data_IF_666636016490
#
_entry.id   IF_666636016490
#
_cell.length_a   1.000
_cell.length_b   1.000
_cell.length_c   1.000
_cell.angle_alpha   90.00
_cell.angle_beta   90.00
_cell.angle_gamma   90.00
#
_symmetry.space_group_name_H-M   'P 1'
#
loop_
_entity.id
_entity.type
_entity.pdbx_description
1 polymer ?
#
# COMPACT_ATOMS: atom_id res chain seq x y z
N UNK A 1 -24.43 6.44 0.90
CA UNK A 1 -23.26 5.83 0.29
C UNK A 1 -22.91 6.99 -0.68
N UNK A 2 -21.68 7.39 -0.14
CA UNK A 2 -20.72 8.61 -1.28
C UNK A 2 -19.91 8.23 -2.12
N UNK A 3 -20.10 7.97 -3.41
CA UNK A 3 -18.92 8.26 -4.26
C UNK A 3 -18.10 9.74 -4.05
N UNK A 4 -16.69 9.44 -4.42
CA UNK A 4 -15.66 10.95 -3.86
C UNK A 4 -15.43 10.58 -5.27
N UNK A 5 -15.12 12.12 -5.94
CA UNK A 5 -14.83 12.49 -7.18
C UNK A 5 -13.63 13.33 -7.10
N UNK A 6 -12.29 13.43 -7.72
CA UNK A 6 -11.39 14.55 -7.28
C UNK A 6 -10.79 14.61 -9.00
N UNK A 7 -11.34 15.95 -9.24
CA UNK A 7 -10.48 16.37 -10.66
C UNK A 7 -9.78 17.75 -10.28
N UNK A 8 -8.71 17.51 -10.98
CA UNK A 8 -7.05 18.26 -11.01
C UNK A 8 -6.60 18.37 -9.47
N UNK A 9 -7.10 18.12 -8.36
CA UNK A 9 -7.02 18.64 -7.18
C UNK A 9 -5.33 19.30 -6.80
N UNK A 10 -5.79 20.14 -6.63
CA UNK A 10 -4.30 21.59 -6.26
C UNK A 10 -3.86 21.59 -5.25
N UNK A 11 -3.00 21.45 -4.47
CA UNK A 11 -2.56 21.72 -3.12
C UNK A 11 -1.51 22.90 -3.04
N UNK A 12 -1.24 24.13 -2.86
CA UNK A 12 0.03 24.65 -2.27
C UNK A 12 -0.28 25.43 -1.26
N UNK A 13 0.89 25.87 -0.72
CA UNK A 13 1.61 26.30 0.74
C UNK A 13 2.12 28.11 0.35
N UNK A 14 1.77 28.74 0.57
CA UNK A 14 2.59 29.97 -0.59
C UNK A 14 2.46 30.24 -1.93
N UNK A 15 3.29 30.83 -2.11
CA UNK A 15 3.67 30.87 -3.94
C UNK A 15 4.76 29.81 -4.72
N UNK A 16 5.53 29.01 -3.58
CA UNK A 16 6.15 28.12 -4.32
C UNK A 16 6.22 26.87 -3.84
N UNK A 17 5.07 26.40 -2.85
CA UNK A 17 5.94 24.71 -2.03
C UNK A 17 4.01 24.61 -3.04
N UNK A 18 3.88 23.76 -4.09
CA UNK A 18 3.22 23.00 -4.11
C UNK A 18 3.33 21.78 -3.46
N UNK A 19 2.42 20.80 -2.64
CA UNK A 19 2.67 19.32 -1.98
C UNK A 19 1.18 18.45 -2.79
N UNK A 20 0.47 19.22 -3.99
CA UNK A 20 -0.71 17.90 -4.40
C UNK A 20 -0.69 18.71 -5.99
N UNK A 21 -0.44 18.22 -6.80
CA UNK A 21 -0.18 18.13 -8.21
C UNK A 21 -0.90 17.76 -9.08
N UNK A 22 -1.89 18.24 -8.73
CA UNK A 22 -3.28 17.85 -9.93
C UNK A 22 -3.45 16.54 -9.91
N UNK A 23 -4.11 16.11 -8.77
CA UNK A 23 -4.77 14.72 -8.86
C UNK A 23 -6.10 14.03 -9.35
N UNK A 24 -6.30 13.19 -9.83
CA UNK A 24 -7.73 12.74 -10.43
C UNK A 24 -7.72 11.26 -9.83
N UNK A 25 -8.87 11.42 -9.64
CA UNK A 25 -9.60 10.15 -8.74
C UNK A 25 -10.68 9.83 -8.65
N UNK A 26 -11.66 8.79 -8.89
CA UNK A 26 -12.86 8.51 -8.69
C UNK A 26 -12.89 7.39 -7.13
N UNK A 27 -13.17 7.50 -6.57
CA UNK A 27 -13.86 6.74 -5.69
C UNK A 27 -15.66 6.54 -5.55
N UNK A 28 -15.38 4.90 -6.11
CA UNK A 28 -17.14 4.40 -5.93
C UNK A 28 -17.77 4.36 -4.88
N UNK A 29 -18.97 4.41 -4.91
CA UNK A 29 -19.69 4.57 -3.73
C UNK A 29 -19.57 3.01 -3.18
N UNK A 30 -19.55 2.82 -1.27
CA UNK A 30 -19.47 1.36 -0.92
C UNK A 30 -17.34 1.08 -0.98
N UNK A 31 -16.76 1.65 -1.34
CA UNK A 31 -15.31 1.07 -1.87
C UNK A 31 -14.66 1.18 -0.96
N UNK A 32 -13.85 0.22 -0.32
CA UNK A 32 -12.68 0.47 0.47
C UNK A 32 -11.24 0.70 -0.17
N UNK A 33 -11.03 1.80 -0.55
CA UNK A 33 -9.53 2.46 -1.02
C UNK A 33 -8.83 2.79 0.21
N UNK A 34 -7.21 2.45 -0.31
CA UNK A 34 -5.95 2.91 1.07
C UNK A 34 -5.21 3.80 -0.10
N UNK A 35 -4.71 4.89 0.10
CA UNK A 35 -3.48 5.47 0.00
C UNK A 35 -2.44 5.32 0.59
N UNK A 36 -1.60 4.83 -0.24
CA UNK A 36 -0.03 4.52 0.61
C UNK A 36 0.75 4.92 -0.15
N UNK A 37 1.88 5.13 0.31
CA UNK A 37 3.50 5.86 -0.18
C UNK A 37 4.11 6.38 1.27
N UNK A 38 5.23 7.00 0.49
CA UNK A 38 6.40 7.62 1.94
C UNK A 38 5.60 8.90 2.54
N UNK A 39 6.32 8.61 3.81
CA UNK A 39 6.05 9.97 4.87
C UNK A 39 6.19 11.21 3.68
N UNK A 40 5.16 12.51 3.60
CA UNK A 40 5.11 13.24 3.46
C UNK A 40 4.96 13.61 1.96
N UNK A 41 4.54 12.46 1.44
CA UNK A 41 4.02 12.56 -0.08
C UNK A 41 2.49 12.97 -0.04
N UNK A 42 2.19 13.46 0.82
CA UNK A 42 0.62 14.49 0.38
C UNK A 42 -0.90 13.51 0.39
N UNK A 43 -0.80 12.15 1.33
CA UNK A 43 -1.71 11.53 1.65
C UNK A 43 -2.98 12.24 2.69
N UNK A 44 -2.31 12.63 3.74
CA UNK A 44 -2.87 13.09 5.26
C UNK A 44 -3.49 14.20 4.77
N UNK A 45 -2.97 15.57 3.97
CA UNK A 45 -3.19 16.59 3.40
C UNK A 45 -4.37 16.34 2.16
N UNK A 46 -4.63 15.70 1.19
CA UNK A 46 -5.22 15.06 0.47
C UNK A 46 -6.65 14.63 1.20
N UNK A 47 -6.29 13.77 2.81
CA UNK A 47 -7.55 13.05 3.22
C UNK A 47 -8.16 14.51 3.46
N UNK A 48 -7.17 15.25 4.17
CA UNK A 48 -7.83 16.87 5.13
C UNK A 48 -8.77 17.55 4.46
N UNK A 49 -8.18 17.30 2.66
CA UNK A 49 -9.02 18.26 1.55
C UNK A 49 -10.27 17.87 1.60
N UNK A 50 -10.44 16.64 1.74
CA UNK A 50 -11.63 15.85 1.33
C UNK A 50 -12.34 15.84 3.19
N UNK A 51 -11.82 15.80 3.85
CA UNK A 51 -12.57 16.26 5.10
C UNK A 51 -12.87 18.04 5.36
N UNK A 52 -12.27 18.96 4.46
CA UNK A 52 -12.73 19.82 4.48
C UNK A 52 -11.80 20.86 5.87
N UNK A 53 -10.94 20.05 6.53
CA UNK A 53 -10.10 20.42 7.23
C UNK A 53 -8.66 21.15 6.32
N UNK A 54 -8.40 21.22 5.60
CA UNK A 54 -7.58 22.13 4.40
C UNK A 54 -8.21 22.33 3.46
N UNK A 55 -7.75 23.69 2.98
CA UNK A 55 -8.57 24.31 1.57
C UNK A 55 -7.95 23.65 0.82
N UNK A 56 -8.67 23.58 -0.53
CA UNK A 56 -8.39 23.13 -1.43
C UNK A 56 -7.87 24.52 -2.90
N UNK A 57 -6.66 24.52 -2.98
CA UNK A 57 -5.99 25.22 -3.67
C UNK A 57 -6.11 25.68 -5.17
N UNK A 58 -6.51 24.54 -5.66
CA UNK A 58 -7.74 24.41 -7.69
C UNK A 58 -7.79 22.91 -7.30
N UNK A 59 -8.98 22.85 -8.42
CA UNK A 59 -9.51 21.35 -8.91
C UNK A 59 -10.44 21.98 -8.37
N UNK A 60 -11.68 20.55 -8.24
CA UNK A 60 -12.99 20.44 -7.92
C UNK A 60 -12.90 19.31 -6.60
N UNK A 61 -13.33 19.20 -5.63
CA UNK A 61 -13.74 17.73 -5.09
C UNK A 61 -15.42 17.83 -5.05
N UNK A 62 -15.74 16.52 -5.53
CA UNK A 62 -17.54 15.92 -5.41
C UNK A 62 -17.39 14.91 -4.54
N UNK A 63 -18.31 14.63 -3.43
CA UNK A 63 -18.75 14.05 -2.97
C UNK A 63 -20.65 13.90 -2.62
N UNK A 64 -20.82 12.62 -2.70
CA UNK A 64 -22.37 12.63 -3.10
C UNK A 64 -22.49 13.35 -4.63
N UNK A 65 -21.69 13.61 -5.75
CA UNK A 65 -22.09 14.48 -6.38
C UNK A 65 -22.19 16.13 -6.39
N UNK A 66 -21.99 16.15 -5.07
CA UNK A 66 -21.94 18.03 -4.43
C UNK A 66 -20.67 18.17 -4.85
N UNK A 67 -20.74 19.35 -5.60
CA UNK A 67 -18.75 20.54 -5.33
C UNK A 67 -18.88 20.60 -3.61
N UNK A 68 -17.76 20.26 -2.92
CA UNK A 68 -17.99 20.20 -1.71
C UNK A 68 -16.73 21.06 -1.24
N UNK A 69 -16.21 21.91 -2.43
CA UNK A 69 -14.73 22.44 -1.91
C UNK A 69 -15.30 23.71 -1.03
N UNK A 70 -16.33 24.17 -1.37
CA UNK A 70 -16.70 25.45 0.36
C UNK A 70 -17.56 24.91 0.96
N UNK A 71 -17.58 23.37 1.19
CA UNK A 71 -18.89 22.72 2.11
C UNK A 71 -17.76 23.42 3.31
N UNK A 72 -18.38 23.35 4.58
CA UNK A 72 -17.43 23.15 6.01
C UNK A 72 -17.57 21.68 6.52
N UNK A 73 -16.85 21.06 6.98
CA UNK A 73 -16.65 19.82 7.35
C UNK A 73 -17.58 19.30 7.64
N UNK A 74 -18.52 20.11 8.94
CA UNK A 74 -19.76 19.38 9.62
C UNK A 74 -20.52 18.77 8.75
N UNK A 75 -21.10 19.72 7.85
CA UNK A 75 -21.90 19.64 6.53
C UNK A 75 -21.67 18.39 5.52
N UNK A 76 -20.19 18.24 5.54
CA UNK A 76 -19.87 17.08 3.77
C UNK A 76 -20.40 15.74 4.68
N UNK A 77 -20.80 15.64 5.41
CA UNK A 77 -21.71 14.05 5.57
C UNK A 77 -20.55 12.91 5.85
N UNK A 78 -19.70 13.24 6.47
CA UNK A 78 -17.98 12.27 6.86
C UNK A 78 -17.94 12.20 8.08
N UNK A 79 -17.29 10.94 8.74
CA UNK A 79 -16.52 10.58 9.92
C UNK A 79 -15.23 10.80 9.82
N UNK A 80 -13.96 11.24 10.37
CA UNK A 80 -12.72 10.96 10.57
C UNK A 80 -12.25 10.74 11.51
N UNK A 81 -11.36 9.61 11.96
CA UNK A 81 -10.53 8.89 12.44
C UNK A 81 -9.07 9.46 12.51
N UNK A 82 -8.58 9.92 13.66
CA UNK A 82 -7.27 10.26 13.38
C UNK A 82 -6.32 9.59 14.20
N UNK A 83 -4.79 9.40 13.44
CA UNK A 83 -3.65 9.00 14.32
C UNK A 83 -3.56 8.99 15.79
N UNK A 84 -4.14 9.80 16.32
CA UNK A 84 -4.35 10.26 17.83
C UNK A 84 -5.11 9.76 18.46
N UNK A 85 -5.97 8.93 18.01
CA UNK A 85 -7.84 8.64 18.31
C UNK A 85 -8.38 10.13 18.95
N UNK A 86 -7.97 11.15 19.46
CA UNK A 86 -8.68 12.61 19.65
C UNK A 86 -9.74 11.72 20.41
N UNK A 87 -9.52 11.24 21.25
CA UNK A 87 -10.74 11.00 22.49
C UNK A 87 -10.61 12.09 23.36
N UNK A 88 -11.50 12.69 24.44
CA UNK A 88 -12.22 13.35 25.71
C UNK A 88 -11.38 12.20 26.56
N UNK A 89 -10.26 12.50 27.22
CA UNK A 89 -9.70 11.99 28.51
C UNK A 89 -10.38 11.98 29.42
N UNK A 90 -11.38 13.23 30.15
CA UNK A 90 -12.15 13.36 31.14
C UNK A 90 -13.43 12.49 30.94
N UNK A 91 -14.22 12.32 29.79
CA UNK A 91 -15.25 11.51 29.14
C UNK A 91 -14.95 10.02 29.52
N UNK A 92 -16.12 9.50 30.04
CA UNK A 92 -16.53 8.01 29.54
C UNK A 92 -16.42 7.87 27.69
N UNK A 93 -16.11 6.40 27.67
CA UNK A 93 -16.41 5.17 26.73
C UNK A 93 -17.86 6.28 25.64
N UNK A 94 -18.85 5.51 26.71
CA UNK A 94 -20.48 6.18 26.71
C UNK A 94 -19.98 7.77 25.97
N UNK A 95 -19.95 8.64 26.64
CA UNK A 95 -19.65 10.13 26.26
C UNK A 95 -19.32 10.70 25.40
N UNK A 96 -17.96 9.88 25.25
CA UNK A 96 -17.15 9.94 24.06
C UNK A 96 -17.76 9.60 22.70
N UNK A 97 -18.53 8.29 22.85
CA UNK A 97 -19.70 8.13 21.44
C UNK A 97 -20.78 8.93 21.35
N UNK A 98 -21.33 9.20 22.92
CA UNK A 98 -22.40 10.06 22.43
C UNK A 98 -22.36 11.71 22.39
N UNK A 99 -20.99 12.07 22.45
CA UNK A 99 -20.69 13.56 22.18
C UNK A 99 -21.57 14.39 21.07
N UNK A 100 -21.46 13.51 20.04
CA UNK A 100 -21.63 14.17 18.44
C UNK A 100 -23.49 14.52 18.28
N UNK A 101 -23.84 13.04 18.86
CA UNK A 101 -25.44 13.29 18.81
C UNK A 101 -26.06 14.23 20.12
N UNK A 102 -25.41 14.29 20.61
CA UNK A 102 -25.59 15.13 22.10
C UNK A 102 -25.65 16.97 21.71
N UNK A 103 -24.76 17.03 20.94
CA UNK A 103 -24.53 17.82 20.44
C UNK A 103 -24.90 18.64 19.67
N UNK A 104 -25.67 17.40 18.50
CA UNK A 104 -26.44 18.10 17.65
C UNK A 104 -28.06 18.14 18.36
N UNK A 105 -28.29 17.70 19.46
CA UNK A 105 -29.84 18.29 20.43
C UNK A 105 -30.58 16.76 19.89
N UNK A 106 -30.21 15.92 19.60
CA UNK A 106 -30.81 14.16 19.78
C UNK A 106 -31.81 13.89 21.18
N UNK A 107 -32.52 13.15 21.15
CA UNK A 107 -33.01 12.67 22.20
C UNK A 107 -32.27 11.98 23.06
N UNK A 108 -32.32 11.61 24.38
CA UNK A 108 -31.55 10.77 25.12
C UNK A 108 -31.87 9.66 25.21
N UNK A 109 -33.05 9.19 24.08
CA UNK A 109 -33.01 7.53 24.15
C UNK A 109 -32.33 7.37 22.66
N UNK A 110 -32.63 8.00 21.69
CA UNK A 110 -31.45 7.90 19.86
C UNK A 110 -30.39 7.62 20.42
N UNK A 111 -29.43 8.68 21.45
CA UNK A 111 -29.04 8.60 21.60
C UNK A 111 -28.02 7.54 21.99
N UNK A 112 -28.62 6.97 23.20
CA UNK A 112 -28.23 5.57 24.01
C UNK A 112 -28.56 4.53 22.87
N UNK A 113 -29.33 4.31 21.92
CA UNK A 113 -29.97 3.02 20.88
C UNK A 113 -28.36 3.18 20.07
N UNK A 114 -28.03 4.30 19.58
CA UNK A 114 -26.77 4.50 18.48
C UNK A 114 -25.76 3.70 19.44
N UNK A 115 -25.32 4.42 20.98
CA UNK A 115 -24.14 4.01 21.26
C UNK A 115 -24.05 2.64 21.01
N UNK A 116 -25.22 2.13 22.00
CA UNK A 116 -25.22 0.37 22.52
C UNK A 116 -25.03 0.20 21.04
N UNK A 117 -25.92 0.17 19.77
CA UNK A 117 -25.33 -0.86 18.63
C UNK A 117 -23.85 -0.40 17.90
N UNK A 118 -23.41 0.83 18.43
CA UNK A 118 -22.47 1.09 18.05
C UNK A 118 -21.13 0.17 18.13
N UNK A 119 -21.39 -0.14 20.10
CA UNK A 119 -20.53 -0.49 21.19
C UNK A 119 -20.67 -2.00 20.64
N UNK A 120 -21.94 -2.53 20.34
CA UNK A 120 -22.00 -4.28 20.11
C UNK A 120 -21.04 -4.53 18.97
N UNK A 121 -21.35 -3.80 17.58
CA UNK A 121 -20.43 -3.82 16.31
C UNK A 121 -19.50 -4.13 16.45
N UNK A 122 -18.24 -3.15 17.91
CA UNK A 122 -17.56 -2.82 18.10
C UNK A 122 -16.73 -3.96 19.22
N UNK A 123 -17.53 -4.72 20.07
CA UNK A 123 -17.43 -5.46 20.97
C UNK A 123 -17.20 -4.53 22.10
N UNK A 124 -17.31 -3.40 22.79
CA UNK A 124 -16.95 -2.75 23.65
C UNK A 124 -18.06 -2.28 24.80
N UNK A 125 -19.16 -2.76 24.71
CA UNK A 125 -20.33 -2.81 25.38
C UNK A 125 -19.72 -2.38 27.19
N UNK A 126 -18.71 -3.61 27.42
CA UNK A 126 -17.94 -3.84 28.68
C UNK A 126 -17.46 -2.60 29.22
N UNK A 127 -17.01 -1.66 27.77
CA UNK A 127 -16.23 -1.08 28.57
C UNK A 127 -17.15 0.39 28.27
N UNK A 128 -18.12 0.60 28.27
CA UNK A 128 -18.96 1.81 28.28
C UNK A 128 -18.56 2.70 29.23
N UNK A 129 -18.87 2.51 30.56
CA UNK A 129 -18.34 3.40 31.73
C UNK A 129 -16.98 3.40 31.97
N UNK A 130 -15.92 2.97 31.40
CA UNK A 130 -14.29 3.19 31.75
C UNK A 130 -14.25 4.64 30.69
N UNK A 131 -13.12 5.05 31.14
CA UNK A 131 -12.35 6.56 30.94
C UNK A 131 -11.56 5.52 29.86
N UNK A 132 -10.61 7.05 28.89
CA UNK A 132 -9.98 6.73 27.66
C UNK A 132 -8.58 6.00 28.66
N UNK A 133 -7.95 6.84 30.06
CA UNK A 133 -7.11 6.13 30.80
C UNK A 133 -6.82 4.54 31.12
N UNK A 134 -8.48 3.90 30.75
CA UNK A 134 -8.00 2.59 31.64
C UNK A 134 -8.20 1.59 29.93
N UNK A 135 -8.19 2.31 29.28
CA UNK A 135 -8.08 1.52 27.55
C UNK A 135 -6.82 1.05 27.44
N UNK A 136 -6.47 -0.22 26.81
CA UNK A 136 -5.84 -0.41 25.68
C UNK A 136 -5.41 0.56 24.34
N UNK A 137 -4.41 0.53 23.89
CA UNK A 137 -4.21 1.17 22.28
C UNK A 137 -5.66 0.56 21.26
N UNK A 138 -5.53 -0.62 20.81
CA UNK A 138 -7.08 -1.00 20.33
C UNK A 138 -8.39 -0.86 20.92
N UNK A 139 -8.29 -1.46 22.46
CA UNK A 139 -9.55 0.00 22.91
C UNK A 139 -9.84 1.01 22.87
N UNK A 140 -9.18 2.05 22.80
CA UNK A 140 -8.98 3.49 22.97
C UNK A 140 -9.18 3.24 21.00
N UNK A 141 -8.56 3.06 20.30
CA UNK A 141 -8.75 2.76 18.46
C UNK A 141 -10.57 2.53 18.09
N UNK A 142 -11.00 1.44 18.88
CA UNK A 142 -12.52 1.15 18.42
C UNK A 142 -13.30 1.81 19.36
N UNK A 143 -13.23 2.54 20.43
CA UNK A 143 -14.20 4.04 20.76
C UNK A 143 -13.57 4.81 19.78
N UNK A 144 -12.64 5.26 18.93
CA UNK A 144 -12.64 6.42 18.17
C UNK A 144 -13.21 6.06 16.63
N UNK A 145 -13.45 5.31 16.48
CA UNK A 145 -14.42 4.27 15.30
C UNK A 145 -15.77 4.44 15.61
N UNK A 146 -16.07 4.09 17.34
CA UNK A 146 -17.50 3.94 17.82
C UNK A 146 -18.17 6.12 17.32
N UNK A 147 -17.23 6.38 17.92
CA UNK A 147 -17.78 7.77 17.69
C UNK A 147 -17.71 8.27 16.14
N UNK A 148 -17.15 7.58 15.14
CA UNK A 148 -17.48 7.91 13.70
C UNK A 148 -18.72 7.69 13.35
N UNK A 149 -18.97 6.01 13.98
CA UNK A 149 -20.32 5.18 13.49
C UNK A 149 -21.09 5.77 13.64
N UNK A 150 -21.27 6.16 14.83
CA UNK A 150 -22.76 6.65 15.29
C UNK A 150 -23.37 7.48 15.03
N UNK A 151 -22.68 8.88 14.24
CA UNK A 151 -23.40 9.71 13.71
C UNK A 151 -23.55 9.03 12.26
N UNK A 152 -23.46 7.74 11.42
CA UNK A 152 -23.92 7.07 10.51
C UNK A 152 -23.83 8.10 9.31
N UNK A 153 -22.00 8.01 9.20
CA UNK A 153 -21.40 8.87 8.32
C UNK A 153 -21.45 8.30 6.13
N UNK A 154 -21.80 8.53 5.65
CA UNK A 154 -21.83 8.49 4.18
C UNK A 154 -20.53 7.87 3.47
N UNK A 155 -19.28 8.94 4.18
CA UNK A 155 -17.97 8.19 4.24
C UNK A 155 -17.05 8.34 5.18
N UNK A 156 -16.36 7.53 5.71
CA UNK A 156 -15.28 7.25 6.68
C UNK A 156 -14.05 7.86 6.01
N UNK A 157 -13.45 8.41 6.65
CA UNK A 157 -12.03 9.05 6.80
C UNK A 157 -11.20 8.35 7.82
N UNK A 158 -9.97 7.62 7.40
CA UNK A 158 -8.70 6.92 8.50
C UNK A 158 -7.45 7.36 7.74
N UNK A 159 -6.89 8.29 8.80
CA UNK A 159 -5.91 8.65 9.23
C UNK A 159 -4.47 8.53 9.83
N UNK A 160 -3.82 7.51 9.38
CA UNK A 160 -2.58 6.00 9.81
C UNK A 160 -3.58 5.40 11.18
N UNK A 161 -4.74 5.28 11.47
CA UNK A 161 -4.78 5.07 12.35
C UNK A 161 -4.94 3.78 13.21
N UNK A 162 -3.66 2.75 12.52
CA UNK A 162 -2.67 1.92 13.25
C UNK A 162 -1.61 1.94 13.63
N UNK A 163 -1.15 3.01 13.50
CA UNK A 163 0.46 3.26 13.16
C UNK A 163 1.02 3.43 15.02
N UNK A 164 0.12 3.65 16.32
CA UNK A 164 0.21 3.84 17.15
C UNK A 164 -0.58 2.02 18.43
N UNK A 165 0.02 1.08 17.48
CA UNK A 165 -0.75 -0.09 17.85
C UNK A 165 0.88 -1.11 17.60
N UNK A 166 1.12 -1.83 18.57
CA UNK A 166 1.96 -3.40 18.32
C UNK A 166 1.68 -3.91 17.71
N UNK A 167 2.37 -4.87 16.80
CA UNK A 167 2.12 -5.98 15.27
C UNK A 167 1.14 -6.40 15.76
N UNK A 168 1.13 -7.52 17.05
CA UNK A 168 -0.48 -8.49 17.16
C UNK A 168 -1.56 -7.58 17.03
N UNK A 169 -1.66 -6.40 17.65
CA UNK A 169 -2.80 -5.45 17.60
C UNK A 169 -3.26 -5.15 16.86
N UNK A 170 -2.37 -4.81 15.34
CA UNK A 170 -2.70 -4.51 14.09
C UNK A 170 -3.14 -5.46 13.34
N UNK A 171 -2.39 -6.65 13.33
CA UNK A 171 -2.99 -7.95 12.65
C UNK A 171 -4.49 -8.06 12.81
N UNK A 172 -5.39 -7.99 14.28
CA UNK A 172 -6.33 -8.11 15.18
C UNK A 172 -7.39 -7.28 14.60
N UNK A 173 -6.80 -5.88 14.64
CA UNK A 173 -7.79 -4.60 14.01
C UNK A 173 -7.87 -4.47 12.47
N UNK A 174 -6.59 -5.17 11.52
CA UNK A 174 -7.40 -4.82 10.04
C UNK A 174 -8.91 -5.54 9.78
N UNK A 175 -8.63 -7.18 10.52
CA UNK A 175 -9.49 -7.83 10.28
C UNK A 175 -10.71 -7.14 11.19
N UNK A 176 -10.96 -6.73 12.04
CA UNK A 176 -12.18 -5.89 12.36
C UNK A 176 -12.51 -4.93 11.37
N UNK A 177 -11.66 -3.73 10.78
CA UNK A 177 -11.76 -2.89 9.98
C UNK A 177 -12.37 -3.71 9.02
N UNK A 178 -12.03 -4.88 8.41
CA UNK A 178 -12.11 -5.70 7.45
C UNK A 178 -13.72 -6.11 7.22
N UNK A 179 -13.87 -6.45 8.50
CA UNK A 179 -15.52 -7.00 9.28
C UNK A 179 -16.71 -5.35 8.69
N UNK A 180 -15.90 -4.58 9.74
CA UNK A 180 -16.97 -3.24 9.76
C UNK A 180 -17.19 -2.69 8.26
N UNK A 181 -16.18 -3.05 7.36
CA UNK A 181 -16.80 -2.50 6.24
C UNK A 181 -17.64 -3.15 5.28
N UNK A 182 -17.71 -4.60 5.65
CA UNK A 182 -18.74 -5.58 5.20
C UNK A 182 -20.12 -5.54 5.97
N UNK A 183 -20.18 -4.92 6.82
CA UNK A 183 -21.21 -5.01 7.47
C UNK A 183 -21.59 -3.83 7.64
N UNK A 184 -21.12 -2.54 7.22
CA UNK A 184 -21.59 -1.36 7.02
C UNK A 184 -21.64 -0.69 5.69
N UNK A 185 -21.19 -1.51 4.53
CA UNK A 185 -20.87 -1.24 3.17
C UNK A 185 -21.05 0.39 2.42
N UNK A 186 -20.37 1.22 3.72
CA UNK A 186 -20.18 2.42 3.72
C UNK A 186 -18.81 2.88 2.82
N UNK A 187 -18.34 3.71 2.16
CA UNK A 187 -17.48 4.12 1.30
C UNK A 187 -16.38 4.22 2.17
N UNK A 188 -15.09 3.92 2.36
CA UNK A 188 -13.92 4.08 3.00
C UNK A 188 -12.61 4.55 2.57
N UNK A 189 -11.87 5.61 2.80
CA UNK A 189 -10.85 6.05 2.58
C UNK A 189 -9.91 5.97 3.71
N UNK A 190 -8.97 5.20 3.36
CA UNK A 190 -8.25 4.79 4.44
C UNK A 190 -6.18 5.19 4.07
N UNK A 191 -5.92 6.09 4.43
CA UNK A 191 -4.67 6.26 4.84
C UNK A 191 -3.39 5.59 5.42
N UNK A 192 -2.42 5.22 5.24
CA UNK A 192 -1.20 4.08 5.62
C UNK A 192 0.15 4.55 5.22
N UNK A 193 1.12 4.60 5.47
CA UNK A 193 2.13 4.14 5.37
C UNK A 193 3.20 2.54 5.69
N UNK A 194 2.30 1.66 5.39
CA UNK A 194 2.47 0.68 6.10
C UNK A 194 1.97 -0.38 4.52
N UNK A 195 2.75 -1.07 3.66
CA UNK A 195 1.88 -1.93 2.76
C UNK A 195 0.98 -3.34 3.26
N UNK A 196 1.24 -3.56 3.94
CA UNK A 196 1.01 -4.60 4.50
C UNK A 196 -0.51 -4.53 4.82
N UNK A 197 -0.68 -3.42 5.37
CA UNK A 197 -2.73 -2.96 5.45
C UNK A 197 -2.78 -1.74 4.33
N UNK A 198 -1.82 -1.72 3.46
CA UNK A 198 -2.94 -1.30 2.19
C UNK A 198 -3.02 -2.77 1.27
N UNK A 199 -2.32 -3.58 1.21
CA UNK A 199 -2.36 -4.94 0.50
C UNK A 199 -3.67 -5.96 1.32
N UNK A 200 -3.79 -5.49 2.27
CA UNK A 200 -4.73 -6.58 2.93
C UNK A 200 -6.32 -5.80 3.23
N UNK A 201 -6.46 -4.63 3.05
CA UNK A 201 -7.56 -4.21 3.57
C UNK A 201 -8.01 -3.28 2.28
N UNK A 202 -7.54 -2.97 1.45
CA UNK A 202 -8.25 -2.01 0.37
C UNK A 202 -8.41 -3.08 -1.06
N UNK A 203 -9.68 -2.60 -1.51
CA UNK A 203 -10.09 -3.10 -2.30
C UNK A 203 -9.85 -2.57 -3.57
N UNK A 204 -9.14 -1.63 -3.52
CA UNK A 204 -8.08 -0.40 -4.63
C UNK A 204 -7.06 0.20 -3.22
N UNK A 205 -5.95 0.23 -4.02
CA UNK A 205 -4.57 1.17 -3.71
C UNK A 205 -4.29 2.28 -4.68
N UNK A 206 -4.10 3.81 -3.76
CA UNK A 206 -3.83 4.53 -4.58
C UNK A 206 -2.06 4.54 -4.14
N UNK A 207 -1.04 4.47 -5.18
CA UNK A 207 0.48 4.87 -4.31
C UNK A 207 0.46 6.37 -4.90
N UNK A 208 0.90 6.88 -3.57
CA UNK A 208 1.37 8.03 -3.88
C UNK A 208 2.70 8.45 -3.41
N UNK A 209 3.32 9.13 -4.58
CA UNK A 209 4.73 10.17 -4.62
C UNK A 209 4.89 11.25 -4.54
N UNK A 210 5.62 11.95 -4.21
CA UNK A 210 5.88 13.24 -4.36
C UNK A 210 5.14 14.36 -4.82
N UNK A 211 3.69 14.22 -4.13
CA UNK A 211 2.13 15.01 -4.19
C UNK A 211 1.53 14.29 -5.86
N UNK A 212 1.57 13.19 -6.42
CA UNK A 212 1.23 12.50 -7.35
C UNK A 212 0.32 11.03 -6.92
N UNK A 213 -0.25 10.46 -7.84
CA UNK A 213 -0.49 9.06 -8.33
C UNK A 213 0.33 8.54 -8.82
N UNK A 214 1.08 7.69 -8.67
CA UNK A 214 1.71 7.25 -9.61
C UNK A 214 0.72 5.67 -10.23
N UNK A 215 0.09 4.73 -9.51
CA UNK A 215 -0.71 4.00 -10.03
C UNK A 215 -1.17 3.76 -9.35
N UNK A 216 -2.61 3.69 -9.63
CA UNK A 216 -3.97 3.04 -8.76
C UNK A 216 -4.62 1.38 -9.28
N UNK A 217 -4.64 0.74 -8.63
CA UNK A 217 -5.03 -0.64 -8.76
C UNK A 217 -5.67 -1.82 -8.10
N UNK A 218 -6.17 -2.77 -7.58
CA UNK A 218 -6.08 -4.07 -7.00
C UNK A 218 -4.97 -4.17 -6.30
N UNK A 219 -4.74 -4.56 -4.69
CA UNK A 219 -3.30 -5.56 -4.40
C UNK A 219 -2.79 -6.02 -5.50
N UNK A 220 -3.19 -7.08 -6.34
CA UNK A 220 -3.34 -7.93 -6.82
C UNK A 220 -2.15 -7.44 -8.41
N UNK A 221 -3.09 -6.50 -8.81
CA UNK A 221 -2.56 -5.77 -9.86
C UNK A 221 -1.27 -4.96 -9.63
N UNK A 222 -1.61 -4.27 -8.68
CA UNK A 222 -0.41 -3.23 -8.36
C UNK A 222 1.01 -4.00 -8.39
N UNK A 223 1.20 -4.98 -7.29
CA UNK A 223 1.96 -5.87 -6.91
C UNK A 223 2.40 -7.18 -8.30
N UNK A 224 1.71 -7.83 -8.90
CA UNK A 224 2.56 -8.44 -10.49
C UNK A 224 2.36 -7.76 -11.66
N UNK A 225 2.17 -6.35 -11.66
CA UNK A 225 2.33 -5.38 -12.85
C UNK A 225 2.12 -3.93 -12.72
N UNK A 226 3.19 -3.53 -11.42
CA UNK A 226 3.74 -2.08 -11.07
C UNK A 226 3.93 -1.47 -12.54
N UNK A 227 3.52 -0.58 -12.41
CA UNK A 227 3.48 0.95 -13.69
C UNK A 227 5.40 0.97 -13.82
N UNK A 228 5.51 1.50 -12.50
CA UNK A 228 7.01 2.15 -12.20
C UNK A 228 7.76 1.43 -11.44
N UNK A 229 9.04 1.04 -11.70
CA UNK A 229 10.45 1.42 -10.78
C UNK A 229 9.83 1.82 -9.08
N UNK A 230 9.29 2.73 -8.96
CA UNK A 230 8.73 3.33 -7.88
C UNK A 230 7.66 2.10 -7.32
N UNK A 231 6.92 2.13 -8.04
CA UNK A 231 5.53 0.91 -7.52
C UNK A 231 6.03 -0.14 -7.29
N UNK A 232 7.28 -1.15 -8.07
CA UNK A 232 7.71 -2.26 -8.03
C UNK A 232 8.68 -2.59 -6.60
N UNK A 233 9.56 -1.22 -6.20
CA UNK A 233 10.59 -1.66 -5.04
C UNK A 233 9.44 -0.69 -4.08
N UNK A 234 8.65 -0.24 -3.85
CA UNK A 234 7.53 0.00 -2.93
C UNK A 234 6.93 -1.46 -1.99
N UNK A 235 5.77 -1.88 -2.96
CA UNK A 235 5.62 -2.64 -2.85
C UNK A 235 6.09 -4.30 -3.00
N UNK A 236 5.71 -4.97 -1.59
CA UNK A 236 6.21 -6.07 -1.59
C UNK A 236 7.38 -6.26 -0.03
N UNK A 237 7.42 -6.98 0.84
CA UNK A 237 8.79 -7.78 1.48
C UNK A 237 8.95 -8.80 1.68
N UNK A 238 10.49 -9.40 1.17
CA UNK A 238 11.72 -7.65 0.67
C UNK A 238 10.97 -7.07 -0.98
N UNK A 239 11.93 -5.81 -0.32
CA UNK A 239 11.46 -4.86 -1.78
C UNK A 239 11.61 -6.08 -3.36
N UNK A 240 11.01 -5.55 -4.15
CA UNK A 240 11.44 -6.51 -5.53
C UNK A 240 12.83 -6.08 -6.01
N UNK A 241 13.87 -7.19 -6.45
CA UNK A 241 15.13 -6.98 -6.70
C UNK A 241 15.36 -6.03 -8.11
N UNK A 242 16.06 -5.23 -8.16
CA UNK A 242 15.88 -4.20 -9.45
C UNK A 242 16.90 -3.93 -9.73
N UNK A 243 17.83 -4.65 -10.99
CA UNK A 243 19.30 -4.75 -11.03
C UNK A 243 19.41 -4.03 -12.76
N UNK A 244 20.50 -3.39 -12.44
CA UNK A 244 20.47 -2.75 -13.83
C UNK A 244 20.91 -3.60 -14.41
N UNK A 245 20.50 -3.60 -16.04
CA UNK A 245 21.13 -4.39 -17.11
C UNK A 245 21.17 -3.37 -18.24
N UNK A 246 22.07 -3.65 -19.47
CA UNK A 246 21.55 -3.70 -21.15
C UNK A 246 21.00 -4.68 -22.23
N UNK A 247 20.06 -3.56 -22.86
CA UNK A 247 19.54 -4.44 -24.04
C UNK A 247 20.16 -5.56 -24.77
N UNK A 248 20.30 -6.82 -25.12
CA UNK A 248 21.35 -7.15 -26.07
C UNK A 248 20.63 -7.53 -27.58
N UNK A 249 19.45 -7.94 -27.63
CA UNK A 249 18.67 -8.71 -28.98
C UNK A 249 17.35 -8.37 -27.94
N UNK A 250 16.59 -7.91 -29.12
CA UNK A 250 15.17 -7.72 -28.86
C UNK A 250 14.41 -8.66 -30.05
N UNK A 251 12.94 -8.71 -29.51
CA UNK A 251 12.28 -9.34 -30.85
C UNK A 251 10.51 -8.97 -29.91
N UNK A 252 9.84 -9.15 -30.54
CA UNK A 252 8.16 -9.12 -30.53
C UNK A 252 7.52 -9.78 -29.47
N UNK A 253 8.39 -10.26 -28.97
CA UNK A 253 7.84 -11.25 -27.12
C UNK A 253 9.23 -11.20 -26.32
N UNK A 254 10.29 -11.54 -26.58
CA UNK A 254 11.30 -11.59 -25.74
C UNK A 254 12.39 -10.19 -25.75
N UNK A 255 12.89 -9.86 -24.61
CA UNK A 255 14.06 -8.58 -24.92
C UNK A 255 15.24 -9.51 -23.62
N UNK A 256 16.28 -9.49 -24.29
CA UNK A 256 16.97 -10.20 -23.83
C UNK A 256 18.22 -9.21 -23.69
N UNK A 257 18.58 -9.46 -22.26
CA UNK A 257 19.22 -8.40 -21.40
C UNK A 257 20.54 -9.16 -20.69
N UNK A 258 21.67 -8.10 -20.42
CA UNK A 258 22.83 -8.62 -19.62
C UNK A 258 23.26 -8.02 -18.96
N UNK A 259 23.12 -8.50 -17.83
CA UNK A 259 23.59 -8.06 -16.43
C UNK A 259 25.26 -7.53 -16.30
N UNK A 260 25.69 -6.67 -15.21
CA UNK A 260 27.04 -6.40 -15.12
C UNK A 260 27.96 -7.48 -15.16
N UNK A 261 27.46 -8.83 -14.55
CA UNK A 261 28.52 -9.96 -14.32
C UNK A 261 28.70 -10.60 -15.66
N UNK A 262 28.01 -10.10 -16.72
CA UNK A 262 28.29 -10.59 -18.26
C UNK A 262 27.24 -11.94 -18.43
N UNK A 263 26.39 -12.30 -17.50
CA UNK A 263 25.15 -13.41 -17.18
C UNK A 263 24.14 -12.20 -18.49
N UNK A 264 23.39 -13.53 -19.21
CA UNK A 264 22.12 -12.95 -20.50
C UNK A 264 20.87 -13.45 -20.05
N UNK A 265 20.38 -12.70 -19.86
CA UNK A 265 18.40 -13.30 -19.55
C UNK A 265 17.48 -12.65 -20.51
N UNK A 266 16.98 -13.83 -20.72
CA UNK A 266 15.45 -13.58 -21.83
C UNK A 266 14.21 -13.09 -20.71
N UNK A 267 13.55 -12.27 -21.07
CA UNK A 267 12.50 -11.99 -20.37
C UNK A 267 11.48 -11.89 -21.53
N UNK A 268 10.25 -12.23 -20.97
CA UNK A 268 9.22 -12.29 -21.32
C UNK A 268 8.59 -10.60 -21.62
N UNK A 269 8.76 -9.75 -22.43
CA UNK A 269 8.43 -8.48 -22.68
C UNK A 269 8.33 -7.86 -23.98
N UNK A 270 7.91 -7.31 -24.67
CA UNK A 270 7.40 -6.35 -25.84
C UNK A 270 8.77 -5.69 -25.63
N UNK A 271 9.63 -6.25 -26.85
CA UNK A 271 10.79 -5.47 -27.06
C UNK A 271 10.50 -4.45 -28.47
N UNK A 272 9.32 -3.95 -29.13
CA UNK A 272 8.89 -3.06 -30.14
C UNK A 272 9.96 -1.53 -29.53
N UNK A 273 9.82 -1.12 -28.59
CA UNK A 273 10.70 -0.02 -28.20
C UNK A 273 11.55 0.47 -27.79
N UNK A 274 12.47 -0.92 -28.04
CA UNK A 274 13.78 -1.25 -27.12
C UNK A 274 14.50 -1.55 -28.03
N UNK A 275 15.75 -1.04 -28.01
CA UNK A 275 16.85 -1.23 -28.84
C UNK A 275 18.32 -1.91 -28.59
N UNK A 276 18.88 -2.33 -28.90
CA UNK A 276 20.87 -3.09 -28.61
C UNK A 276 21.08 -2.20 -27.51
N UNK A 277 21.69 -2.23 -26.96
CA UNK A 277 22.15 -1.08 -26.13
C UNK A 277 21.64 -0.34 -25.11
N UNK A 278 20.22 -0.31 -25.62
CA UNK A 278 19.25 0.70 -24.44
C UNK A 278 19.34 0.36 -22.77
N UNK A 279 19.83 1.36 -21.75
CA UNK A 279 19.98 0.75 -20.33
C UNK A 279 18.32 0.72 -19.64
N UNK A 280 18.66 -0.82 -19.14
CA UNK A 280 16.98 -1.44 -18.62
C UNK A 280 17.39 -1.62 -17.32
N UNK A 281 16.39 -1.53 -16.25
CA UNK A 281 16.29 -1.85 -15.23
C UNK A 281 15.38 -3.68 -15.12
N UNK A 282 16.03 -4.62 -14.73
CA UNK A 282 15.41 -6.24 -14.75
C UNK A 282 14.65 -5.61 -13.55
N UNK A 283 13.76 -6.03 -13.32
CA UNK A 283 13.09 -6.26 -11.68
C UNK A 283 12.03 -8.08 -11.82
N UNK A 284 12.61 -8.44 -10.67
CA UNK A 284 12.41 -9.76 -9.73
C UNK A 284 12.19 -10.10 -8.54
N UNK A 285 10.92 -10.54 -8.23
CA UNK A 285 10.58 -10.92 -6.95
C UNK A 285 11.57 -11.56 -5.73
N UNK A 286 11.41 -11.53 -4.70
CA UNK A 286 13.06 -12.13 -3.87
C UNK A 286 11.79 -14.03 -3.84
N UNK A 287 10.53 -14.14 -4.19
CA UNK A 287 10.22 -15.28 -4.02
C UNK A 287 10.36 -15.84 -5.30
N UNK A 288 10.49 -15.61 -6.01
CA UNK A 288 10.37 -15.85 -7.18
C UNK A 288 11.51 -16.33 -7.96
N UNK A 289 12.77 -16.12 -7.39
CA UNK A 289 14.50 -16.63 -7.54
C UNK A 289 14.12 -17.70 -7.14
N UNK A 290 14.84 -18.72 -7.54
CA UNK A 290 15.41 -20.32 -7.19
C UNK A 290 16.77 -20.14 -6.83
N UNK A 291 17.17 -20.94 -5.75
CA UNK A 291 18.02 -21.57 -5.89
C UNK A 291 18.35 -22.89 -6.55
N UNK A 292 19.41 -23.10 -7.32
CA UNK A 292 19.65 -24.60 -8.18
C UNK A 292 20.65 -25.03 -7.57
N UNK A 293 20.94 -26.07 -8.01
CA UNK A 293 21.95 -27.03 -7.99
C UNK A 293 23.10 -26.59 -9.03
N UNK A 294 24.48 -26.87 -8.85
CA UNK A 294 25.75 -26.32 -9.86
C UNK A 294 25.46 -27.13 -11.11
N UNK A 295 24.97 -28.23 -11.09
CA UNK A 295 24.59 -29.14 -12.21
C UNK A 295 23.62 -28.63 -12.88
N UNK A 296 22.49 -27.65 -12.60
CA UNK A 296 21.30 -27.46 -13.52
C UNK A 296 21.89 -26.70 -15.04
N UNK A 297 21.14 -26.39 -15.73
CA UNK A 297 21.47 -26.51 -17.00
C UNK A 297 20.19 -25.89 -17.11
N UNK A 298 20.11 -24.52 -18.15
CA UNK A 298 19.42 -23.80 -18.77
C UNK A 298 19.37 -22.47 -19.12
N UNK A 299 18.41 -21.94 -19.50
CA UNK A 299 18.40 -19.92 -19.63
C UNK A 299 18.23 -19.39 -18.07
N UNK A 300 18.61 -18.29 -17.81
CA UNK A 300 18.30 -17.21 -17.20
C UNK A 300 18.89 -17.31 -15.82
N UNK A 301 20.07 -18.18 -15.81
CA UNK A 301 21.19 -18.76 -14.88
C UNK A 301 22.15 -17.60 -14.34
N UNK A 302 22.15 -17.05 -12.75
CA UNK A 302 22.88 -15.92 -12.22
C UNK A 302 23.73 -16.75 -11.43
N UNK A 303 25.44 -16.30 -11.34
CA UNK A 303 25.95 -16.77 -10.37
C UNK A 303 26.17 -15.80 -9.01
N UNK A 304 25.90 -15.81 -7.80
CA UNK A 304 25.99 -14.82 -7.11
C UNK A 304 27.14 -15.71 -5.54
N UNK A 305 26.97 -14.64 -4.82
CA UNK A 305 28.13 -15.33 -3.54
C UNK A 305 26.53 -14.57 -2.07
N UNK A 306 26.38 -15.60 -0.96
CA UNK A 306 26.10 -15.23 0.22
C UNK A 306 26.53 -14.05 0.45
N UNK A 307 25.52 -13.12 1.15
CA UNK A 307 26.29 -11.90 1.65
C UNK A 307 26.02 -11.69 3.61
N UNK A 308 24.64 -11.99 3.66
CA UNK A 308 24.24 -12.48 4.83
C UNK A 308 22.72 -13.54 4.70
N UNK A 309 22.21 -13.35 5.52
CA UNK A 309 21.13 -14.43 5.64
C UNK A 309 20.34 -14.37 6.98
N UNK A 310 19.34 -14.25 6.82
CA UNK A 310 18.18 -13.46 7.56
C UNK A 310 16.88 -14.65 7.99
N UNK A 311 17.23 -15.16 9.07
CA UNK A 311 16.89 -16.36 9.23
C UNK A 311 15.01 -15.90 9.81
N UNK A 312 13.68 -16.05 9.66
CA UNK A 312 12.52 -16.02 10.10
C UNK A 312 12.16 -17.38 10.58
N UNK A 313 12.13 -18.22 10.50
CA UNK A 313 11.68 -19.54 11.36
C UNK A 313 11.04 -19.95 10.44
N UNK A 314 10.05 -20.37 9.70
CA UNK A 314 9.90 -21.18 8.13
C UNK A 314 10.56 -20.72 7.28
N UNK A 315 10.77 -19.72 6.91
CA UNK A 315 11.62 -18.76 5.95
C UNK A 315 12.63 -18.51 6.37
N UNK A 316 13.96 -18.22 4.92
CA UNK A 316 15.27 -17.15 5.64
C UNK A 316 14.49 -16.36 4.03
N UNK A 317 15.52 -15.21 3.95
CA UNK A 317 15.95 -13.96 3.24
C UNK A 317 17.41 -14.08 3.01
N UNK A 318 17.52 -14.72 1.78
CA UNK A 318 19.23 -14.24 1.58
C UNK A 318 19.79 -13.84 0.70
N UNK A 319 20.59 -12.48 1.29
CA UNK A 319 20.94 -11.94 0.54
C UNK A 319 22.06 -11.87 -0.20
N UNK A 320 22.57 -12.04 -1.46
CA UNK A 320 23.53 -12.56 -2.52
C UNK A 320 23.60 -11.18 -2.93
N UNK A 321 25.67 -11.15 -3.87
CA UNK A 321 25.71 -10.08 -4.23
C UNK A 321 26.15 -10.88 -5.71
N UNK A 322 26.15 -9.99 -6.88
CA UNK A 322 26.23 -10.59 -7.90
C UNK A 322 27.86 -9.74 -8.38
N UNK A 323 28.46 -9.88 -8.55
CA UNK A 323 29.68 -9.88 -9.04
C UNK A 323 30.11 -9.22 -10.37
N UNK A 324 29.64 -7.59 -10.74
CA UNK A 324 30.32 -7.49 -11.83
C UNK A 324 31.27 -7.16 -12.50
N UNK A 325 31.96 -6.91 -13.83
CA UNK A 325 33.12 -6.59 -14.18
C UNK A 325 33.22 -5.18 -13.65
N UNK A 326 34.43 -4.14 -13.53
CA UNK A 326 35.31 -3.54 -12.59
C UNK A 326 34.58 -3.33 -10.92
N UNK A 327 33.80 -4.29 -10.81
CA UNK A 327 34.10 -4.47 -9.19
C UNK A 327 32.88 -3.54 -9.17
N UNK A 328 31.48 -3.43 -9.48
CA UNK A 328 30.17 -2.71 -9.43
C UNK A 328 29.72 -4.31 -9.07
N UNK A 329 29.47 -4.04 -8.08
CA UNK A 329 28.59 -5.32 -7.32
C UNK A 329 27.00 -4.58 -6.99
N UNK A 330 25.98 -5.67 -7.54
CA UNK A 330 24.73 -5.35 -7.19
C UNK A 330 23.78 -6.55 -6.25
N UNK A 331 23.69 -6.22 -5.32
CA UNK A 331 22.86 -6.99 -4.44
C UNK A 331 21.32 -7.53 -4.56
N UNK A 332 21.25 -8.51 -4.23
CA UNK A 332 19.62 -9.10 -4.60
C UNK A 332 19.30 -9.81 -3.08
N UNK A 333 17.95 -10.20 -2.89
CA UNK A 333 17.35 -10.88 -1.90
C UNK A 333 16.46 -12.06 -2.69
N UNK A 334 16.83 -13.05 -2.22
CA UNK A 334 16.04 -14.51 -2.63
C UNK A 334 15.16 -14.93 -0.92
N UNK A 335 14.29 -15.35 -1.48
CA UNK A 335 13.27 -15.51 -0.27
C UNK A 335 12.84 -17.09 -0.50
N UNK A 336 13.33 -18.14 0.46
CA UNK A 336 13.39 -19.71 0.31
C UNK A 336 12.76 -20.41 1.38
N UNK A 337 12.01 -21.17 1.61
CA UNK A 337 12.09 -22.22 2.37
C UNK A 337 13.12 -23.04 3.64
N UNK A 338 12.84 -23.07 4.45
CA UNK A 338 13.96 -23.34 5.19
C UNK A 338 13.66 -25.43 5.35
N UNK A 339 14.06 -25.71 4.05
CA UNK A 339 13.89 -27.66 4.60
C UNK A 339 14.84 -28.24 4.69
N UNK A 340 16.23 -27.37 4.81
CA UNK A 340 17.55 -27.77 4.69
C UNK A 340 18.37 -26.99 5.46
N UNK A 341 19.87 -27.00 5.20
CA UNK A 341 20.74 -26.20 5.95
C UNK A 341 20.41 -24.82 5.51
N UNK A 342 20.85 -23.85 6.27
CA UNK A 342 21.05 -22.12 5.58
C UNK A 342 22.23 -22.31 4.94
N UNK A 343 22.39 -21.54 3.63
CA UNK A 343 23.65 -21.16 3.19
C UNK A 343 24.55 -20.44 3.90
N UNK A 344 25.95 -20.23 3.68
CA UNK A 344 26.78 -19.58 5.02
C UNK A 344 27.19 -18.49 4.18
N UNK A 345 27.45 -17.34 4.74
CA UNK A 345 28.06 -15.98 4.02
C UNK A 345 29.47 -16.49 3.34
N UNK A 346 29.53 -15.99 1.71
CA UNK A 346 30.59 -16.16 1.09
C UNK A 346 30.67 -17.31 0.41
N UNK A 347 29.53 -18.11 0.63
CA UNK A 347 29.12 -19.25 -0.22
C UNK A 347 28.95 -18.76 -1.65
N UNK A 348 28.83 -19.92 -2.39
CA UNK A 348 28.33 -19.38 -3.98
C UNK A 348 27.11 -20.35 -4.64
N UNK A 349 26.38 -19.63 -4.73
CA UNK A 349 25.10 -19.77 -5.28
C UNK A 349 24.99 -19.78 -6.88
N UNK A 350 24.13 -20.44 -7.40
CA UNK A 350 23.71 -20.43 -8.26
C UNK A 350 21.64 -20.07 -8.46
N UNK A 351 21.68 -19.03 -9.07
CA UNK A 351 19.89 -18.68 -8.87
C UNK A 351 19.39 -18.81 -10.26
N UNK A 352 18.10 -18.81 -10.60
CA UNK A 352 17.12 -19.20 -11.88
C UNK A 352 16.57 -18.04 -11.50
N UNK A 353 16.32 -17.25 -12.57
CA UNK A 353 15.36 -15.87 -12.75
C UNK A 353 14.63 -16.65 -13.68
N UNK A 354 12.83 -16.84 -13.52
CA UNK A 354 11.76 -17.74 -14.14
C UNK A 354 11.78 -16.33 -15.38
N UNK A 355 11.77 -16.46 -16.60
CA UNK A 355 11.17 -15.40 -17.33
C UNK A 355 10.13 -14.94 -17.63
N UNK A 356 8.72 -15.48 -17.17
CA UNK A 356 7.68 -15.13 -16.69
C UNK A 356 7.45 -14.41 -15.77
N UNK A 357 8.42 -14.09 -14.28
CA UNK A 357 8.15 -13.53 -13.40
C UNK A 357 9.02 -12.17 -13.61
N UNK A 358 9.81 -11.75 -14.73
CA UNK A 358 10.60 -10.82 -14.81
C UNK A 358 9.89 -10.07 -15.30
N UNK A 359 10.30 -8.79 -14.72
CA UNK A 359 9.74 -7.23 -15.59
C UNK A 359 11.56 -6.75 -15.90
N UNK A 360 10.81 -5.79 -17.11
CA UNK A 360 11.93 -4.78 -17.31
C UNK A 360 11.15 -3.08 -17.20
N UNK A 361 11.78 -2.16 -16.78
CA UNK A 361 11.40 -0.66 -16.69
C UNK A 361 12.89 -0.50 -17.75
N UNK A 362 12.08 0.43 -18.59
CA UNK A 362 12.92 1.94 -19.47
C UNK A 362 13.85 2.36 -18.30
N UNK A 363 14.75 3.66 -18.94
CA UNK A 363 15.90 4.24 -18.49
C UNK A 363 14.67 5.55 -17.90
N UNK A 364 13.21 5.59 -17.82
CA UNK A 364 12.55 6.49 -17.54
C UNK A 364 12.35 5.96 -16.08
N UNK A 365 12.13 4.42 -15.77
CA UNK A 365 11.51 3.56 -14.66
C UNK A 365 10.28 3.34 -14.88
N UNK A 366 9.83 3.18 -16.12
CA UNK A 366 8.49 2.67 -16.81
C UNK A 366 8.45 1.57 -17.26
N UNK A 367 7.28 0.59 -16.80
CA UNK A 367 7.57 -0.61 -16.81
C UNK A 367 7.01 -1.14 -18.87
N UNK A 368 8.45 -2.03 -19.28
CA UNK A 368 8.17 -2.56 -20.44
C UNK A 368 6.45 -3.60 -20.65
N UNK A 369 5.64 -3.36 -21.51
CA UNK A 369 4.79 -4.33 -21.56
C UNK A 369 4.60 -5.64 -21.59
N UNK A 370 4.35 -6.34 -21.21
CA UNK A 370 4.47 -8.09 -21.19
C UNK A 370 3.80 -8.10 -21.93
N UNK A 371 4.39 -9.54 -22.92
CA UNK A 371 3.65 -10.35 -23.73
C UNK A 371 2.62 -10.79 -23.58
N UNK A 372 1.26 -10.77 -24.31
CA UNK A 372 0.02 -11.28 -23.98
C UNK A 372 0.35 -12.55 -23.91
N UNK A 373 0.03 -13.70 -23.26
CA UNK A 373 0.09 -15.21 -22.76
C UNK A 373 1.11 -15.65 -22.17
N UNK A 374 2.26 -15.17 -21.61
CA UNK A 374 3.09 -15.23 -21.03
C UNK A 374 1.98 -15.33 -19.08
N UNK A 375 2.20 -16.91 -19.00
CA UNK A 375 1.33 -17.37 -17.52
C UNK A 375 1.80 -17.19 -16.69
N UNK A 376 0.73 -15.59 -16.10
CA UNK A 376 0.87 -15.25 -14.86
C UNK A 376 0.22 -16.71 -14.32
N UNK A 377 1.54 -17.15 -12.93
CA UNK A 377 1.91 -18.57 -12.61
C UNK A 377 0.64 -18.94 -11.35
N UNK A 378 -0.07 -19.44 -11.76
CA UNK A 378 -1.23 -19.87 -11.01
C UNK A 378 -1.02 -20.13 -9.99
N UNK A 379 -1.17 -19.44 -8.41
CA UNK A 379 -0.92 -20.19 -6.88
C UNK A 379 -2.22 -20.89 -7.11
N UNK A 380 -1.87 -22.25 -6.90
CA UNK A 380 -2.75 -23.41 -6.04
C UNK A 380 -2.20 -22.87 -4.33
#
# INVERSE_FOLDING_TARGET
MAAVTLNNIVKRYGDQNTIIHGIDLEIRDGEFIVFVGPSGCGKSTLLRMIAGLEEISGGELHIAGKLANDIAPAERGLAMVFQSYALYPHMTVYENMAFALSLAGHKKAEVRAAVERAAEILQITPLLQRKPKDLSGGQRQRVAIGRAIVRQPQLFLFDEPLSNLDASLRVQMRMELSRLHQALQTTMIYVTHDQVEAMTLGQRIVVFNGGRIEQVGTPHALYQQPATVFVAGFLGAPKMNLLACVAVATDAATVTVRLPDGAVLAVAADGGTVTAGDSLTLGVRAEHIATVTADTTGANLVEAAVSHVEYLGDMAIVHAAIRGARGVTQTLAVRQAVDGGLPQAGQALRLQFPAPHCLLFDAQGKALPRTPGAPLGQFM
#
